data_IF_304400823655
#
_entry.id   IF_304400823655
#
_cell.length_a   1.000
_cell.length_b   1.000
_cell.length_c   1.000
_cell.angle_alpha   90.00
_cell.angle_beta   90.00
_cell.angle_gamma   90.00
#
_symmetry.space_group_name_H-M   'P 1'
#
loop_
_entity.id
_entity.type
_entity.pdbx_description
1 polymer ?
#
# COMPACT_ATOMS: atom_id res chain seq x y z
N UNK A 1 -7.50 -14.49 0.02
CA UNK A 1 -7.29 -13.23 0.46
C UNK A 1 -8.19 -11.87 -1.22
N UNK A 2 -8.70 -11.03 -0.79
CA UNK A 2 -8.98 -9.99 -1.64
C UNK A 2 -8.23 -8.49 -1.64
N UNK A 3 -7.79 -8.38 -2.48
CA UNK A 3 -7.00 -7.09 -2.87
C UNK A 3 -7.32 -6.20 -3.26
N UNK A 4 -8.33 -4.65 -2.60
CA UNK A 4 -8.91 -4.09 -3.71
C UNK A 4 -7.90 -2.49 -3.67
N UNK A 5 -8.46 -1.64 -4.82
CA UNK A 5 -7.74 -0.67 -5.12
C UNK A 5 -8.58 0.48 -5.08
N UNK A 6 -8.65 1.85 -4.48
CA UNK A 6 -9.13 3.12 -4.41
C UNK A 6 -8.70 3.64 -6.04
N UNK A 7 -9.63 4.21 -6.55
CA UNK A 7 -9.52 4.71 -7.65
C UNK A 7 -8.08 5.83 -7.72
N UNK A 8 -8.33 6.63 -6.69
CA UNK A 8 -7.02 7.30 -6.70
C UNK A 8 -5.63 6.75 -6.33
N UNK A 9 -5.60 5.68 -5.67
CA UNK A 9 -4.68 4.32 -5.51
C UNK A 9 -3.83 4.42 -6.90
N UNK A 10 -4.90 3.99 -7.38
CA UNK A 10 -5.33 3.46 -9.48
C UNK A 10 -4.57 4.78 -10.40
N UNK A 11 -4.74 5.80 -10.20
CA UNK A 11 -4.09 6.73 -10.82
C UNK A 11 -3.04 7.62 -10.47
N UNK A 12 -2.68 7.39 -9.22
CA UNK A 12 -1.07 7.73 -8.45
C UNK A 12 -0.38 6.68 -9.35
N UNK A 13 -0.88 5.51 -8.84
CA UNK A 13 0.35 4.10 -9.62
C UNK A 13 0.68 4.56 -11.16
N UNK A 14 -0.57 4.93 -11.70
CA UNK A 14 -0.34 5.43 -13.50
C UNK A 14 0.73 6.23 -13.90
N UNK A 15 0.74 7.40 -12.15
CA UNK A 15 1.81 8.47 -12.54
C UNK A 15 3.63 8.30 -11.98
N UNK A 16 3.89 7.33 -11.76
CA UNK A 16 5.07 7.16 -11.51
C UNK A 16 5.54 6.28 -12.39
N UNK A 17 6.84 6.70 -12.74
CA UNK A 17 8.00 5.73 -13.52
C UNK A 17 7.52 4.39 -13.76
N UNK A 18 7.67 3.82 -14.92
CA UNK A 18 7.56 2.39 -15.17
C UNK A 18 8.25 1.67 -14.03
N UNK A 19 9.45 1.90 -13.99
CA UNK A 19 10.19 0.86 -12.89
C UNK A 19 9.83 0.76 -11.24
N UNK A 20 9.19 1.96 -11.17
CA UNK A 20 8.80 2.04 -9.58
C UNK A 20 7.45 0.85 -10.07
N UNK A 21 6.23 1.64 -10.91
CA UNK A 21 5.41 0.55 -11.05
C UNK A 21 5.24 -0.71 -11.02
N UNK A 22 6.03 -1.59 -11.65
CA UNK A 22 6.80 -2.70 -12.10
C UNK A 22 6.86 -2.89 -10.01
N UNK A 23 7.86 -2.40 -10.00
CA UNK A 23 7.87 -2.62 -8.42
C UNK A 23 6.94 -3.04 -7.65
N UNK A 24 6.11 -2.23 -7.83
CA UNK A 24 5.08 -2.15 -6.40
C UNK A 24 4.34 -3.35 -7.60
N UNK A 25 3.88 -3.57 -8.85
CA UNK A 25 2.79 -4.41 -9.08
C UNK A 25 3.74 -6.07 -8.51
N UNK A 26 5.06 -6.29 -8.39
CA UNK A 26 5.99 -7.16 -8.01
C UNK A 26 4.93 -8.10 -6.70
N UNK A 27 5.18 -6.48 -5.96
CA UNK A 27 5.59 -6.55 -4.76
C UNK A 27 3.68 -7.15 -4.21
N UNK A 28 2.72 -6.44 -4.99
CA UNK A 28 1.50 -6.63 -4.54
C UNK A 28 1.11 -7.90 -5.51
N UNK A 29 1.10 -8.41 -6.26
CA UNK A 29 1.63 -10.04 -6.51
C UNK A 29 1.83 -10.91 -5.46
N UNK A 30 3.27 -10.33 -5.05
CA UNK A 30 3.77 -11.64 -3.89
C UNK A 30 2.55 -11.14 -2.55
N UNK A 31 1.76 -10.03 -2.23
CA UNK A 31 1.61 -10.04 -0.90
C UNK A 31 -0.31 -11.06 -1.10
N UNK A 32 -0.55 -10.97 -2.56
CA UNK A 32 -1.72 -11.31 -3.19
C UNK A 32 -1.37 -12.78 -2.78
N UNK A 33 -0.20 -13.56 -2.84
CA UNK A 33 0.11 -15.18 -3.30
C UNK A 33 0.50 -15.98 -1.51
N UNK A 34 0.82 -14.37 -0.95
CA UNK A 34 0.95 -15.02 0.44
C UNK A 34 -0.15 -15.09 1.42
N UNK A 35 -0.05 -16.46 2.55
CA UNK A 35 -1.02 -16.34 3.62
C UNK A 35 -1.05 -15.00 4.09
N UNK A 36 -2.30 -14.66 4.76
CA UNK A 36 -2.90 -13.20 5.17
C UNK A 36 -2.00 -13.51 7.23
N UNK A 37 -1.97 -14.90 7.50
CA UNK A 37 -1.35 -14.97 8.66
C UNK A 37 0.64 -14.43 8.46
N UNK A 38 0.83 -14.65 7.51
CA UNK A 38 2.45 -14.46 7.48
C UNK A 38 2.95 -12.91 7.18
N UNK A 39 1.60 -12.32 7.18
CA UNK A 39 2.08 -10.79 6.71
C UNK A 39 2.48 -10.05 8.06
N UNK A 40 2.93 -9.37 7.91
CA UNK A 40 3.70 -8.05 9.07
C UNK A 40 2.91 -6.73 9.04
N UNK A 41 1.59 -6.00 8.90
CA UNK A 41 1.35 -5.22 8.73
C UNK A 41 2.08 -4.10 9.72
N UNK A 42 2.37 -3.31 9.28
CA UNK A 42 2.90 -2.29 10.13
C UNK A 42 2.16 -0.90 9.86
N UNK A 43 1.71 -0.41 10.82
CA UNK A 43 0.90 0.66 11.47
C UNK A 43 0.99 1.83 11.39
N UNK A 44 0.70 3.02 10.64
CA UNK A 44 1.09 4.28 10.56
C UNK A 44 0.69 5.05 11.77
N UNK A 45 1.60 5.69 12.82
CA UNK A 45 2.10 6.16 13.64
C UNK A 45 0.76 7.48 13.78
N UNK A 46 0.50 7.95 14.75
CA UNK A 46 -0.37 9.56 15.29
C UNK A 46 -1.94 8.59 14.93
N UNK A 47 -2.52 9.74 15.55
CA UNK A 47 -3.92 9.54 15.89
C UNK A 47 -4.74 9.43 14.35
N UNK A 48 -4.52 10.53 13.32
CA UNK A 48 -4.75 10.78 12.02
C UNK A 48 -4.93 9.66 11.33
N UNK A 49 -4.11 8.48 11.42
CA UNK A 49 -3.60 7.36 11.07
C UNK A 49 -3.85 6.42 11.39
N UNK A 50 -4.83 6.34 12.24
CA UNK A 50 -5.71 5.44 13.09
C UNK A 50 -6.38 4.58 12.04
N UNK A 51 -5.60 2.40 12.30
CA UNK A 51 -6.07 1.83 11.40
C UNK A 51 -5.74 1.62 9.92
N UNK A 52 -4.71 2.67 9.67
CA UNK A 52 -4.14 2.58 8.24
C UNK A 52 -2.66 1.96 8.70
N UNK A 53 -2.24 1.43 7.63
CA UNK A 53 -1.22 0.39 7.42
C UNK A 53 -0.01 0.97 6.16
N UNK A 54 0.74 0.91 6.76
CA UNK A 54 2.24 0.89 5.10
C UNK A 54 2.64 -0.62 4.89
N UNK A 55 2.76 -0.35 3.59
CA UNK A 55 3.76 -1.25 2.74
C UNK A 55 4.75 -0.77 2.06
N UNK A 56 6.05 -1.27 2.28
CA UNK A 56 7.48 -0.16 1.57
C UNK A 56 7.84 -1.05 0.31
N UNK A 57 7.82 0.08 -0.68
CA UNK A 57 8.56 -0.57 -1.94
C UNK A 57 9.36 0.79 -2.31
N UNK A 58 10.62 0.14 -2.27
CA UNK A 58 12.13 1.04 -1.81
C UNK A 58 11.87 2.39 -1.44
N UNK A 59 11.77 3.76 -2.09
CA UNK A 59 11.43 5.03 -1.48
C UNK A 59 9.72 4.98 -1.24
N UNK A 60 8.91 4.20 -1.99
CA UNK A 60 7.14 4.40 -2.20
C UNK A 60 6.86 4.24 -1.35
N UNK A 61 5.71 4.38 -0.52
CA UNK A 61 4.62 3.70 0.89
C UNK A 61 3.43 3.32 -0.36
N UNK A 62 2.90 2.23 0.17
CA UNK A 62 1.15 2.27 -0.22
C UNK A 62 1.10 2.32 1.07
N UNK A 63 -0.32 2.89 1.04
CA UNK A 63 -1.45 2.82 2.67
C UNK A 63 -2.40 2.20 2.19
N UNK A 64 -2.88 1.23 2.95
CA UNK A 64 -3.78 -0.16 3.05
C UNK A 64 -4.78 0.31 3.97
N UNK A 65 -5.82 -0.50 4.34
CA UNK A 65 -6.91 -0.62 5.37
C UNK A 65 -6.36 -2.74 5.07
N UNK A 66 -6.73 -2.69 6.58
CA UNK A 66 -7.39 -4.30 6.36
C UNK A 66 -8.53 -4.10 6.81
N UNK A 67 -9.42 -5.41 6.29
CA UNK A 67 -11.17 -5.71 6.35
C UNK A 67 -10.90 -7.44 6.62
N UNK A 68 -12.22 -7.75 6.64
CA UNK A 68 -12.53 -9.20 6.70
C UNK A 68 -11.89 -9.70 5.49
N UNK A 69 -10.66 -10.36 5.16
CA UNK A 69 -10.02 -11.23 4.39
C UNK A 69 -9.47 -10.18 3.36
N UNK A 70 -9.54 -8.75 3.65
CA UNK A 70 -9.49 -7.69 2.39
C UNK A 70 -8.01 -6.58 2.55
N UNK A 71 -7.93 -6.41 1.74
CA UNK A 71 -6.94 -5.43 1.73
C UNK A 71 -7.81 -4.36 1.03
N UNK A 72 -7.28 -2.85 1.06
CA UNK A 72 -7.83 -1.90 0.54
C UNK A 72 -6.94 -1.09 0.23
N UNK A 73 -5.91 -0.91 -0.66
CA UNK A 73 -5.37 -0.09 -0.96
C UNK A 73 -5.45 1.65 -0.90
N UNK A 74 -5.62 2.16 -0.11
CA UNK A 74 -5.83 3.47 -0.16
C UNK A 74 -4.97 4.83 -1.60
N UNK A 75 -3.94 5.15 -0.98
CA UNK A 75 -2.59 5.97 -1.54
C UNK A 75 -1.56 5.17 -1.63
N UNK A 76 -0.70 6.01 -2.47
CA UNK A 76 0.57 5.97 -2.51
C UNK A 76 1.66 7.26 -2.74
N UNK A 77 2.55 7.05 -2.24
CA UNK A 77 3.58 8.08 -3.01
C UNK A 77 5.11 8.11 -2.43
N UNK A 78 5.64 8.99 -2.19
CA UNK A 78 7.07 8.87 -1.92
C UNK A 78 6.99 9.40 -0.65
N UNK A 79 7.98 8.53 -0.09
CA UNK A 79 8.10 8.33 1.59
C UNK A 79 7.88 10.11 2.42
N UNK A 80 8.80 10.63 1.09
CA UNK A 80 8.89 12.59 1.72
C UNK A 80 7.54 13.63 1.90
N UNK A 81 6.33 12.02 1.11
CA UNK A 81 5.61 13.33 0.72
C UNK A 81 4.38 12.40 1.73
N UNK A 82 4.44 11.27 1.72
CA UNK A 82 3.07 10.24 2.13
C UNK A 82 2.91 10.85 3.76
N UNK A 83 4.06 11.54 4.67
CA UNK A 83 3.66 11.64 5.92
C UNK A 83 4.02 13.48 6.34
N UNK A 84 3.66 14.04 5.35
CA UNK A 84 3.85 15.42 5.26
C UNK A 84 2.81 16.19 5.95
N UNK A 85 1.34 15.26 6.51
CA UNK A 85 0.27 15.71 6.39
C UNK A 85 0.13 16.09 8.15
#
# INVERSE_FOLDING_TARGET
MQILYLHDFIEELERVDKEVEKQIKSKLRELYRTPFEQHAPLALKGAQFKGLYKLRVGDWRLIYKIGRGQLLFITLGHCSEVYRK
#
